data_IF_275247220327
#
_entry.id   IF_275247220327
#
_cell.length_a   1.000
_cell.length_b   1.000
_cell.length_c   1.000
_cell.angle_alpha   90.00
_cell.angle_beta   90.00
_cell.angle_gamma   90.00
#
_symmetry.space_group_name_H-M   'P 1'
#
loop_
_entity.id
_entity.type
_entity.pdbx_description
1 polymer ?
#
# COMPACT_ATOMS: atom_id res chain seq x y z
N UNK A 1 -42.12 -15.56 -29.65
CA UNK A 1 -41.30 -16.76 -29.49
C UNK A 1 -39.83 -16.00 -29.21
N UNK A 2 -38.41 -16.92 -28.61
CA UNK A 2 -37.42 -15.98 -28.40
C UNK A 2 -36.80 -15.45 -27.88
N UNK A 3 -35.94 -14.94 -26.99
CA UNK A 3 -35.32 -15.68 -25.99
C UNK A 3 -34.93 -14.43 -25.10
N UNK A 4 -35.07 -14.26 -23.64
CA UNK A 4 -34.37 -13.36 -23.14
C UNK A 4 -32.91 -14.09 -22.78
N UNK A 5 -31.76 -13.60 -22.13
CA UNK A 5 -30.56 -14.37 -21.26
C UNK A 5 -30.51 -13.08 -20.05
N UNK A 6 -30.69 -13.70 -19.01
CA UNK A 6 -30.03 -12.40 -17.97
C UNK A 6 -28.96 -13.59 -17.42
N UNK A 7 -27.74 -13.11 -17.52
CA UNK A 7 -26.71 -13.58 -16.28
C UNK A 7 -26.76 -13.32 -14.97
N UNK A 8 -27.58 -14.42 -14.30
CA UNK A 8 -27.77 -14.57 -12.90
C UNK A 8 -26.55 -14.33 -12.13
N UNK A 9 -26.18 -13.56 -11.39
CA UNK A 9 -25.10 -13.56 -10.11
C UNK A 9 -25.61 -14.37 -9.06
N UNK A 10 -25.97 -15.07 -8.68
CA UNK A 10 -26.14 -15.55 -7.14
C UNK A 10 -24.99 -15.32 -6.24
N UNK A 11 -24.70 -14.41 -5.15
CA UNK A 11 -24.10 -14.77 -3.88
C UNK A 11 -23.93 -16.07 -2.84
N UNK A 12 -23.43 -16.77 -2.52
CA UNK A 12 -23.74 -17.05 -1.45
C UNK A 12 -22.11 -17.69 -0.62
N UNK A 13 -21.70 -18.02 0.54
CA UNK A 13 -20.70 -17.70 1.44
C UNK A 13 -19.73 -19.14 0.88
N UNK A 14 -18.38 -19.00 1.25
CA UNK A 14 -17.32 -20.04 1.36
C UNK A 14 -17.58 -20.74 2.96
N UNK A 15 -18.13 -21.39 3.12
CA UNK A 15 -17.82 -22.75 3.94
C UNK A 15 -16.89 -23.50 3.68
N UNK A 16 -16.14 -23.24 5.23
CA UNK A 16 -14.29 -24.09 4.66
C UNK A 16 -14.91 -25.47 5.53
N UNK A 17 -14.97 -26.95 4.77
CA UNK A 17 -15.12 -27.82 5.70
C UNK A 17 -13.73 -28.45 6.49
N UNK A 18 -13.56 -28.62 7.73
CA UNK A 18 -12.92 -29.75 8.80
C UNK A 18 -12.37 -30.52 7.78
N UNK A 19 -11.07 -30.75 7.67
CA UNK A 19 -10.59 -32.00 7.37
C UNK A 19 -9.86 -32.81 8.53
N UNK A 20 -10.63 -33.74 9.19
CA UNK A 20 -9.76 -34.15 10.28
C UNK A 20 -8.18 -34.95 10.02
N UNK A 21 -7.82 -34.68 11.29
CA UNK A 21 -5.94 -35.36 11.61
C UNK A 21 -6.23 -36.95 11.92
N UNK A 22 -5.73 -37.48 11.17
CA UNK A 22 -5.29 -38.70 11.10
C UNK A 22 -3.89 -38.71 11.85
N UNK A 23 -4.19 -39.59 13.53
CA UNK A 23 -3.21 -39.81 13.99
C UNK A 23 -1.92 -41.16 13.88
N UNK A 24 -1.18 -41.09 13.79
CA UNK A 24 -0.34 -42.26 13.22
C UNK A 24 0.91 -42.27 14.30
N UNK A 25 0.66 -42.80 15.75
CA UNK A 25 1.35 -43.59 16.35
C UNK A 25 2.62 -44.67 15.57
N UNK A 26 3.93 -44.27 16.00
CA UNK A 26 4.92 -45.19 15.93
C UNK A 26 5.67 -44.68 16.73
N UNK A 27 6.08 -45.23 18.07
CA UNK A 27 6.91 -46.13 18.99
C UNK A 27 8.74 -46.28 18.56
N UNK A 28 9.00 -45.45 19.16
CA UNK A 28 10.96 -45.70 19.39
C UNK A 28 11.23 -47.30 19.32
N UNK A 29 12.51 -47.32 18.81
CA UNK A 29 13.55 -48.03 19.45
C UNK A 29 14.71 -47.50 20.00
N UNK A 30 15.30 -47.87 21.09
CA UNK A 30 16.80 -47.65 21.44
C UNK A 30 17.60 -48.52 20.81
N UNK A 31 19.23 -47.94 20.66
CA UNK A 31 20.56 -48.61 21.12
C UNK A 31 21.39 -47.94 20.94
N UNK A 32 21.74 -47.12 22.60
CA UNK A 32 23.07 -47.66 22.43
C UNK A 32 24.45 -47.84 21.77
N UNK A 33 25.51 -46.78 22.47
CA UNK A 33 27.38 -47.30 22.68
C UNK A 33 28.17 -46.91 21.44
N UNK A 34 28.96 -46.76 20.98
CA UNK A 34 30.24 -46.22 21.47
C UNK A 34 31.25 -45.81 20.76
N UNK A 35 32.08 -44.74 22.01
CA UNK A 35 33.27 -44.63 21.79
C UNK A 35 34.49 -43.90 20.04
N UNK A 36 35.11 -43.36 20.89
CA UNK A 36 36.11 -42.23 20.22
C UNK A 36 36.82 -42.76 18.63
N UNK A 37 37.16 -42.16 18.00
CA UNK A 37 38.54 -41.94 17.43
C UNK A 37 38.64 -40.24 16.84
N UNK A 38 39.78 -39.69 17.66
CA UNK A 38 40.14 -38.72 17.21
C UNK A 38 41.19 -38.56 16.47
N UNK A 39 40.97 -37.56 14.95
CA UNK A 39 42.07 -37.89 13.89
C UNK A 39 42.38 -36.50 13.60
N UNK A 40 43.02 -35.10 13.91
CA UNK A 40 43.08 -34.68 13.48
C UNK A 40 43.51 -34.08 11.66
N UNK A 41 43.00 -33.35 10.79
CA UNK A 41 43.51 -33.05 9.75
C UNK A 41 42.87 -31.42 9.54
N UNK A 42 44.01 -30.61 8.98
CA UNK A 42 43.63 -29.16 8.65
C UNK A 42 43.04 -29.08 7.25
N UNK A 43 42.18 -28.03 7.62
CA UNK A 43 41.75 -27.46 6.27
C UNK A 43 40.71 -25.98 6.75
N UNK A 44 41.18 -25.26 6.26
CA UNK A 44 40.41 -24.06 6.01
C UNK A 44 39.54 -23.47 6.80
N UNK A 45 39.14 -22.60 7.80
CA UNK A 45 38.02 -21.95 8.45
C UNK A 45 37.18 -21.04 7.41
N UNK A 46 36.17 -21.54 6.38
CA UNK A 46 35.53 -20.86 5.51
C UNK A 46 34.48 -20.73 7.07
N UNK A 47 34.14 -19.45 7.74
CA UNK A 47 33.65 -18.63 8.73
C UNK A 47 31.77 -18.53 7.66
N UNK A 48 31.18 -20.33 7.84
CA UNK A 48 30.12 -20.16 7.28
C UNK A 48 29.43 -19.18 8.29
N UNK A 49 28.87 -17.82 7.58
CA UNK A 49 27.75 -16.98 9.00
C UNK A 49 26.50 -17.73 9.34
N UNK A 50 26.20 -17.86 10.22
CA UNK A 50 24.85 -18.91 10.66
C UNK A 50 23.59 -17.88 9.88
N UNK A 51 23.08 -18.32 8.57
CA UNK A 51 21.43 -17.82 8.74
C UNK A 51 20.70 -17.81 9.72
N UNK A 52 20.81 -16.15 10.64
CA UNK A 52 19.74 -16.43 11.30
C UNK A 52 18.40 -16.68 10.85
N UNK A 53 17.81 -17.91 12.21
CA UNK A 53 16.51 -18.10 11.54
C UNK A 53 15.55 -17.72 12.18
N UNK A 54 15.15 -16.71 11.32
CA UNK A 54 13.59 -16.29 11.25
C UNK A 54 12.68 -16.94 12.56
N UNK A 55 12.69 -16.06 13.84
CA UNK A 55 11.81 -16.27 15.01
C UNK A 55 10.39 -17.04 13.82
N UNK A 56 9.96 -17.87 14.26
CA UNK A 56 8.56 -18.12 14.02
C UNK A 56 7.56 -17.13 14.16
N UNK A 57 6.52 -16.34 13.50
CA UNK A 57 5.65 -15.33 13.85
C UNK A 57 4.95 -16.31 14.83
N UNK A 58 4.45 -16.20 15.99
CA UNK A 58 3.42 -16.47 16.83
C UNK A 58 2.01 -15.96 15.74
N UNK A 59 0.86 -17.18 15.41
CA UNK A 59 0.02 -16.16 14.27
C UNK A 59 -0.65 -15.21 15.30
N UNK A 60 -1.61 -14.50 14.69
CA UNK A 60 -2.02 -13.82 15.47
C UNK A 60 -3.51 -14.30 16.19
N UNK A 61 -3.00 -13.72 17.53
CA UNK A 61 -4.74 -14.49 18.33
C UNK A 61 -5.85 -13.51 18.28
N UNK A 62 -6.75 -14.34 17.52
CA UNK A 62 -7.93 -13.73 17.47
C UNK A 62 -8.89 -13.46 18.36
N UNK A 63 -9.08 -14.56 19.40
CA UNK A 63 -9.74 -14.26 20.51
C UNK A 63 -9.41 -13.24 21.16
N UNK A 64 -8.05 -13.40 21.63
CA UNK A 64 -7.48 -11.92 22.08
C UNK A 64 -7.54 -10.62 21.73
N UNK A 65 -7.15 -10.40 20.58
CA UNK A 65 -8.03 -9.26 19.73
C UNK A 65 -9.48 -9.03 19.99
N UNK A 66 -10.14 -9.63 20.01
CA UNK A 66 -11.94 -9.82 20.11
C UNK A 66 -12.25 -9.53 21.78
N UNK A 67 -11.37 -10.24 22.42
CA UNK A 67 -11.42 -10.13 24.04
C UNK A 67 -11.42 -8.30 24.38
N UNK A 68 -9.89 -8.72 23.92
CA UNK A 68 -9.67 -7.04 24.19
C UNK A 68 -10.25 -5.56 23.71
N UNK A 69 -10.40 -5.70 22.35
CA UNK A 69 -10.76 -4.28 21.48
C UNK A 69 -12.23 -4.54 20.85
N UNK A 70 -13.26 -5.51 21.21
CA UNK A 70 -14.62 -5.50 20.82
C UNK A 70 -15.33 -4.38 21.43
N UNK A 71 -16.73 -4.05 20.61
CA UNK A 71 -17.48 -3.13 21.13
C UNK A 71 -17.50 -1.66 20.50
N UNK A 72 -16.51 -1.35 20.21
CA UNK A 72 -16.09 -0.20 18.98
C UNK A 72 -16.66 -0.24 17.71
N UNK A 73 -17.14 -0.70 17.42
CA UNK A 73 -17.67 -1.34 15.72
C UNK A 73 -16.75 -2.08 14.76
N UNK A 74 -15.64 -2.66 15.72
CA UNK A 74 -14.65 -3.41 15.06
C UNK A 74 -15.21 -5.07 16.02
N UNK A 75 -14.95 -5.70 14.51
CA UNK A 75 -15.35 -7.35 14.68
C UNK A 75 -13.75 -7.47 14.15
N UNK A 76 -12.79 -8.54 14.92
CA UNK A 76 -12.37 -9.22 14.10
C UNK A 76 -12.30 -10.84 13.50
N UNK A 77 -11.48 -11.16 12.40
CA UNK A 77 -11.50 -12.56 11.94
C UNK A 77 -10.37 -13.34 11.09
N UNK A 78 -10.01 -14.20 11.63
CA UNK A 78 -8.93 -14.84 11.07
C UNK A 78 -8.77 -15.18 9.68
N UNK A 79 -7.92 -14.94 8.94
CA UNK A 79 -7.51 -15.05 7.56
C UNK A 79 -5.98 -15.71 7.62
N UNK A 80 -5.53 -17.43 7.06
CA UNK A 80 -4.47 -17.52 7.06
C UNK A 80 -3.97 -17.37 8.47
N UNK A 81 -2.41 -16.69 8.89
CA UNK A 81 -1.75 -16.94 9.69
C UNK A 81 -2.06 -15.17 10.56
N UNK A 82 -2.88 -14.72 9.43
CA UNK A 82 -2.81 -13.33 10.02
C UNK A 82 -4.63 -12.92 10.12
N UNK A 83 -4.96 -11.52 10.45
CA UNK A 83 -6.28 -11.26 10.63
C UNK A 83 -7.07 -10.09 10.15
N UNK A 84 -8.20 -10.16 9.75
CA UNK A 84 -8.92 -8.36 8.86
C UNK A 84 -9.64 -8.12 10.56
N UNK A 85 -9.68 -6.58 10.49
CA UNK A 85 -10.24 -6.15 11.60
C UNK A 85 -11.39 -5.42 10.31
N UNK A 86 -12.31 -5.40 10.40
CA UNK A 86 -13.52 -4.97 10.13
C UNK A 86 -14.16 -3.94 10.79
N UNK A 87 -14.05 -2.70 10.16
CA UNK A 87 -14.64 -1.21 10.70
C UNK A 87 -16.16 -1.36 10.32
N UNK A 88 -17.23 -1.17 11.04
CA UNK A 88 -18.67 -0.56 10.32
C UNK A 88 -19.04 0.37 11.25
N UNK A 89 -20.00 1.30 10.03
CA UNK A 89 -20.67 2.52 10.95
C UNK A 89 -22.09 1.85 10.78
N UNK A 90 -22.88 2.66 11.58
CA UNK A 90 -24.65 2.36 11.55
C UNK A 90 -24.71 2.97 10.29
N UNK A 91 -24.35 3.92 9.98
CA UNK A 91 -24.88 4.72 8.09
C UNK A 91 -24.89 3.70 7.48
N UNK A 92 -24.37 2.65 7.44
CA UNK A 92 -23.42 1.49 6.81
C UNK A 92 -22.17 1.57 5.73
N UNK A 93 -21.28 2.49 6.15
CA UNK A 93 -20.28 3.24 5.95
C UNK A 93 -18.66 1.37 6.21
N UNK A 94 -18.77 0.81 5.71
CA UNK A 94 -17.47 -0.02 6.56
C UNK A 94 -15.68 -0.02 5.91
N UNK A 95 -14.94 -0.32 6.66
CA UNK A 95 -13.50 -0.37 6.40
C UNK A 95 -12.81 -1.94 6.80
N UNK A 96 -12.17 -2.33 5.63
CA UNK A 96 -11.69 -3.73 5.93
C UNK A 96 -10.09 -3.60 6.32
N UNK A 97 -9.50 -3.67 7.21
CA UNK A 97 -7.73 -3.43 7.03
C UNK A 97 -6.93 -5.21 7.72
N UNK A 98 -6.05 -5.20 7.09
CA UNK A 98 -5.48 -5.89 7.37
C UNK A 98 -4.34 -6.18 8.30
N UNK A 99 -4.32 -7.38 9.31
CA UNK A 99 -2.86 -7.60 10.39
C UNK A 99 -2.20 -8.60 9.60
N UNK A 100 -0.48 -8.50 10.09
CA UNK A 100 -0.23 -7.52 10.31
C UNK A 100 0.26 -6.25 9.29
N UNK A 101 0.16 -6.33 8.31
CA UNK A 101 0.22 -5.99 7.17
C UNK A 101 0.03 -4.06 6.54
N UNK A 102 -1.35 -3.85 7.77
CA UNK A 102 -1.76 -2.61 7.66
C UNK A 102 -2.43 -2.02 6.31
N UNK A 103 -2.41 -2.94 5.49
CA UNK A 103 -3.54 -2.62 4.40
C UNK A 103 -4.85 -2.52 4.53
N UNK A 104 -5.59 -1.54 3.42
CA UNK A 104 -6.50 -1.70 3.73
C UNK A 104 -7.40 -2.30 2.36
N UNK A 105 -8.00 -3.20 2.21
CA UNK A 105 -8.66 -4.01 1.27
C UNK A 105 -9.66 -3.42 0.99
N UNK A 106 -10.94 -3.05 1.09
CA UNK A 106 -12.32 -2.30 0.81
C UNK A 106 -12.71 -1.28 1.71
N UNK A 107 -13.61 -0.19 1.33
CA UNK A 107 -13.94 0.51 1.93
C UNK A 107 -14.93 0.67 1.25
N UNK A 108 -16.51 0.52 1.84
CA UNK A 108 -17.54 0.65 1.12
C UNK A 108 -18.29 2.25 2.15
N UNK A 109 -18.78 3.08 1.29
CA UNK A 109 -18.63 4.15 1.66
C UNK A 109 -20.24 3.95 1.14
N UNK A 110 -21.64 5.00 2.76
CA UNK A 110 -22.24 4.73 2.46
C UNK A 110 -22.87 6.21 1.75
N UNK A 111 -24.24 5.96 0.41
CA UNK A 111 -24.41 6.56 -0.85
C UNK A 111 -25.84 7.33 -0.32
N UNK A 112 -25.90 8.24 -1.20
CA UNK A 112 -27.70 9.26 -0.49
C UNK A 112 -28.49 8.67 -1.15
N UNK A 113 -28.86 7.70 -1.55
CA UNK A 113 -29.59 6.74 -2.19
C UNK A 113 -29.92 5.44 -1.37
N UNK A 114 -29.10 5.60 0.06
CA UNK A 114 -29.30 4.93 1.05
C UNK A 114 -28.67 2.99 0.78
N UNK A 115 -27.82 3.22 -0.55
CA UNK A 115 -27.24 2.16 -0.75
C UNK A 115 -25.34 2.35 -0.37
N UNK A 116 -24.81 1.22 -0.62
CA UNK A 116 -23.29 1.30 -0.40
C UNK A 116 -22.51 1.02 -1.42
N UNK A 117 -21.49 1.89 -1.84
CA UNK A 117 -20.46 1.61 -3.10
C UNK A 117 -18.89 1.81 -2.46
N UNK A 118 -18.41 0.54 -3.19
CA UNK A 118 -16.52 0.10 -3.30
C UNK A 118 -16.27 1.22 -3.61
N UNK A 119 -15.24 1.99 -3.05
CA UNK A 119 -14.82 3.05 -3.58
C UNK A 119 -13.24 2.48 -3.87
N UNK A 120 -12.77 1.55 -3.33
CA UNK A 120 -11.04 1.01 -3.25
C UNK A 120 -11.44 -0.05 -4.41
N UNK A 121 -10.59 -0.71 -5.08
CA UNK A 121 -10.15 -1.32 -5.94
C UNK A 121 -8.91 -1.99 -5.31
N UNK A 122 -9.48 -3.60 -4.85
CA UNK A 122 -8.70 -4.72 -4.75
C UNK A 122 -8.99 -6.14 -4.93
N UNK A 123 -7.80 -7.08 -5.26
CA UNK A 123 -8.39 -8.30 -5.75
C UNK A 123 -7.07 -9.45 -5.33
N UNK A 124 -7.38 -10.39 -5.09
CA UNK A 124 -6.45 -11.92 -4.40
C UNK A 124 -6.19 -12.53 -6.23
N UNK A 125 -4.54 -12.43 -6.17
CA UNK A 125 -3.80 -13.75 -6.37
C UNK A 125 -3.47 -14.81 -6.26
N UNK A 126 -3.41 -15.93 -7.05
CA UNK A 126 -3.07 -17.37 -6.21
C UNK A 126 -1.23 -17.45 -6.72
N UNK A 127 -0.53 -16.91 -5.87
CA UNK A 127 0.93 -16.75 -6.03
C UNK A 127 1.78 -18.46 -5.51
N UNK A 128 2.73 -18.77 -5.87
CA UNK A 128 3.69 -19.71 -5.06
C UNK A 128 4.25 -19.64 -3.84
N UNK A 129 3.92 -19.70 -2.80
CA UNK A 129 3.56 -19.28 -1.46
C UNK A 129 2.11 -19.21 -0.72
N UNK A 130 1.08 -18.97 -1.25
CA UNK A 130 -0.08 -18.56 -0.60
C UNK A 130 -0.91 -17.50 -2.10
N UNK A 131 -2.04 -17.06 -1.33
CA UNK A 131 -2.88 -15.89 -1.71
C UNK A 131 -2.24 -14.21 -1.60
N UNK A 132 -2.02 -13.50 -2.31
CA UNK A 132 -1.27 -12.20 -2.42
C UNK A 132 -2.80 -11.50 -3.08
N UNK A 133 -2.99 -10.65 -1.80
CA UNK A 133 -3.89 -9.06 -2.10
C UNK A 133 -2.95 -7.91 -3.08
N UNK A 134 -3.55 -8.05 -4.18
CA UNK A 134 -3.22 -6.49 -4.44
C UNK A 134 -4.44 -5.56 -4.02
N UNK A 135 -4.07 -4.02 -4.43
CA UNK A 135 -4.50 -2.77 -4.59
C UNK A 135 -4.94 -2.65 -3.00
N UNK A 136 -6.28 -1.44 -2.55
CA UNK A 136 -6.51 -1.02 -1.56
C UNK A 136 -5.49 0.05 -1.25
N UNK A 137 -5.61 0.54 0.15
CA UNK A 137 -4.46 1.65 0.60
C UNK A 137 -3.90 0.71 1.54
N UNK A 138 -2.37 1.06 0.68
CA UNK A 138 -1.40 0.69 1.47
C UNK A 138 0.02 2.19 1.64
N UNK A 139 0.63 1.29 2.48
CA UNK A 139 1.98 1.88 2.95
C UNK A 139 3.25 1.49 2.28
N UNK A 140 3.38 1.99 1.68
CA UNK A 140 4.73 1.98 1.00
C UNK A 140 5.74 3.00 1.21
N UNK A 141 6.55 3.07 2.46
CA UNK A 141 7.01 4.08 3.31
C UNK A 141 8.51 3.43 3.26
N UNK A 142 9.56 3.98 3.27
CA UNK A 142 11.27 3.82 3.55
C UNK A 142 11.46 4.48 4.08
N UNK A 143 12.51 4.65 5.17
CA UNK A 143 13.06 5.54 6.20
C UNK A 143 14.79 4.99 5.91
N UNK A 144 15.44 5.88 5.38
CA UNK A 144 17.16 6.09 5.24
C UNK A 144 17.44 6.59 6.56
N UNK A 145 18.55 6.39 7.13
CA UNK A 145 19.10 6.62 8.53
C UNK A 145 20.11 7.28 8.29
N UNK A 146 20.97 8.10 8.86
CA UNK A 146 21.93 8.61 8.67
C UNK A 146 23.56 7.69 8.62
N UNK A 147 22.82 6.08 9.09
CA UNK A 147 24.27 5.22 9.24
C UNK A 147 24.08 4.46 8.04
N UNK A 148 23.22 5.06 7.19
CA UNK A 148 23.18 3.43 6.17
C UNK A 148 22.28 2.72 5.96
N UNK A 149 21.60 2.48 6.78
CA UNK A 149 20.78 1.70 7.40
C UNK A 149 19.00 2.14 6.42
N UNK A 150 18.24 1.37 5.48
CA UNK A 150 17.30 1.72 5.42
C UNK A 150 16.47 0.93 6.11
N UNK A 151 14.91 1.08 6.30
CA UNK A 151 13.91 0.48 7.00
C UNK A 151 12.64 0.83 6.46
N UNK A 152 11.86 -0.61 6.46
CA UNK A 152 10.33 0.14 6.04
C UNK A 152 9.08 -0.89 6.85
N UNK A 153 8.05 -0.12 7.64
CA UNK A 153 7.59 -0.74 8.33
C UNK A 153 6.51 -1.90 7.71
N UNK A 154 6.90 -3.16 8.26
CA UNK A 154 5.90 -4.34 7.34
C UNK A 154 5.30 -4.96 8.86
N UNK A 155 5.85 -5.16 10.05
CA UNK A 155 4.47 -5.76 10.98
C UNK A 155 3.84 -4.45 12.14
N UNK A 156 2.73 -4.09 11.54
CA UNK A 156 1.82 -3.47 12.53
C UNK A 156 0.97 -4.29 13.14
N UNK A 157 1.47 -3.73 14.66
CA UNK A 157 0.82 -4.25 15.96
C UNK A 157 -0.12 -3.14 16.22
N UNK A 158 -1.23 -3.99 16.92
CA UNK A 158 -2.85 -2.94 17.19
C UNK A 158 -2.26 -2.63 18.42
N UNK A 159 -2.32 -1.20 18.48
CA UNK A 159 -1.99 -0.57 19.65
C UNK A 159 -3.60 0.03 20.37
N UNK A 160 -4.48 0.45 19.49
CA UNK A 160 -5.76 0.81 20.31
C UNK A 160 -6.81 1.07 19.15
N UNK A 161 -8.00 0.99 20.07
CA UNK A 161 -9.43 1.41 19.23
C UNK A 161 -9.98 2.38 20.07
N UNK A 162 -10.75 3.16 19.27
CA UNK A 162 -11.02 4.80 19.62
C UNK A 162 -12.17 4.91 19.12
N UNK A 163 -13.60 5.40 19.67
CA UNK A 163 -14.82 5.83 18.61
C UNK A 163 -15.86 4.57 18.90
N UNK A 164 -17.00 4.79 18.50
CA UNK A 164 -17.65 4.04 18.02
C UNK A 164 -18.75 4.04 16.71
N UNK A 165 -19.62 2.92 16.71
CA UNK A 165 -20.56 2.62 15.41
C UNK A 165 -21.30 3.94 14.55
N UNK A 166 -21.61 4.74 15.54
CA UNK A 166 -22.42 6.13 15.29
C UNK A 166 -21.77 7.28 14.88
N UNK A 167 -20.24 7.55 15.59
CA UNK A 167 -19.73 8.52 14.97
C UNK A 167 -18.33 8.36 13.85
N UNK A 168 -17.76 7.78 14.79
CA UNK A 168 -16.15 7.30 14.22
C UNK A 168 -15.36 6.17 14.63
N UNK A 169 -15.18 5.47 14.37
CA UNK A 169 -14.04 4.12 14.51
C UNK A 169 -12.89 4.61 13.85
N UNK A 170 -11.66 4.60 14.90
CA UNK A 170 -10.69 4.63 14.83
C UNK A 170 -9.64 3.93 15.47
N UNK A 171 -8.85 3.02 14.26
CA UNK A 171 -7.51 1.81 14.45
C UNK A 171 -6.27 2.80 14.72
N UNK A 172 -5.35 2.44 15.46
CA UNK A 172 -4.21 3.32 15.96
C UNK A 172 -3.09 1.59 15.70
N UNK A 173 -2.71 1.36 14.92
CA UNK A 173 -1.42 0.84 14.82
C UNK A 173 0.17 1.47 14.93
N UNK A 174 1.10 0.35 15.73
CA UNK A 174 2.14 1.25 15.76
C UNK A 174 3.44 0.10 15.10
N UNK A 175 4.34 0.52 14.97
CA UNK A 175 5.62 0.13 13.61
C UNK A 175 7.14 0.48 14.37
N UNK A 176 7.33 -0.06 14.79
CA UNK A 176 8.89 0.29 15.33
C UNK A 176 10.04 -0.14 14.68
N UNK A 177 11.01 1.04 14.38
CA UNK A 177 12.67 0.18 13.66
C UNK A 177 13.39 -0.78 14.89
N UNK A 178 14.14 -1.42 13.83
CA UNK A 178 15.01 -2.49 14.69
C UNK A 178 15.68 -1.98 16.41
N UNK A 179 16.12 -0.90 16.14
CA UNK A 179 16.66 -0.06 17.43
C UNK A 179 15.18 0.92 18.49
N UNK A 180 14.21 0.59 18.31
CA UNK A 180 13.01 0.94 18.80
C UNK A 180 12.92 2.82 18.93
N UNK A 181 13.88 3.42 17.92
CA UNK A 181 14.23 4.79 18.00
C UNK A 181 13.70 5.47 17.43
N UNK A 182 12.60 4.97 16.28
CA UNK A 182 12.16 5.46 15.35
C UNK A 182 10.55 4.40 15.65
N UNK A 183 9.79 5.61 16.03
CA UNK A 183 7.81 4.87 16.15
C UNK A 183 7.17 5.63 15.09
N UNK A 184 6.67 4.74 14.41
CA UNK A 184 5.54 4.93 13.41
C UNK A 184 4.40 4.53 14.01
N UNK A 185 3.43 5.64 14.39
CA UNK A 185 1.52 4.82 14.57
C UNK A 185 1.01 5.41 12.71
N UNK A 186 0.29 4.19 12.79
CA UNK A 186 -0.94 4.20 11.40
C UNK A 186 -2.09 4.48 12.42
N UNK A 187 -2.48 5.59 11.26
CA UNK A 187 -4.03 5.48 12.25
C UNK A 187 -5.03 5.69 11.53
N UNK A 188 -5.85 4.70 11.13
CA UNK A 188 -7.24 4.92 10.42
C UNK A 188 -8.15 5.05 10.77
N UNK A 189 -8.94 6.09 10.17
CA UNK A 189 -10.44 6.28 10.40
C UNK A 189 -11.41 6.67 9.80
N UNK A 190 -12.35 5.67 9.86
CA UNK A 190 -13.63 5.43 9.39
C UNK A 190 -14.60 6.63 9.77
N UNK A 191 -15.24 7.50 9.30
CA UNK A 191 -16.80 8.48 9.44
C UNK A 191 -17.51 8.19 8.40
N UNK A 192 -18.68 9.00 8.84
CA UNK A 192 -19.70 8.84 7.71
C UNK A 192 -19.48 9.28 6.14
N UNK A 193 -18.66 9.99 6.22
CA UNK A 193 -17.99 10.50 4.56
C UNK A 193 -16.86 10.21 4.16
N UNK A 194 -15.88 9.86 5.35
CA UNK A 194 -14.53 9.55 5.08
C UNK A 194 -13.69 8.66 5.57
N UNK A 195 -12.83 8.20 4.87
CA UNK A 195 -11.86 7.21 5.13
C UNK A 195 -10.33 7.83 5.39
N UNK A 196 -9.88 8.03 6.48
CA UNK A 196 -8.62 8.46 6.62
C UNK A 196 -7.00 7.14 7.35
N UNK A 197 -6.10 7.79 6.34
CA UNK A 197 -4.91 7.38 6.77
C UNK A 197 -3.68 7.96 7.07
N UNK A 198 -4.18 7.92 8.36
CA UNK A 198 -2.94 9.20 8.71
C UNK A 198 -1.56 8.17 10.00
N UNK A 199 -0.28 9.06 9.54
CA UNK A 199 0.48 8.62 9.83
C UNK A 199 1.21 9.61 11.27
N UNK A 200 1.88 9.68 12.14
CA UNK A 200 2.69 9.73 13.11
C UNK A 200 3.60 9.48 13.62
N UNK A 201 4.65 9.89 13.04
CA UNK A 201 6.34 9.78 13.05
C UNK A 201 7.00 10.25 14.21
N UNK A 202 7.51 9.56 15.24
CA UNK A 202 8.50 10.26 15.81
C UNK A 202 9.98 9.44 15.52
N UNK A 203 10.53 10.59 16.24
CA UNK A 203 12.30 10.15 15.89
C UNK A 203 13.05 10.70 17.40
N UNK A 204 12.86 9.67 17.96
CA UNK A 204 14.42 9.57 18.81
C UNK A 204 15.79 8.89 18.53
N UNK A 205 16.01 9.38 18.00
CA UNK A 205 17.59 9.27 17.22
C UNK A 205 17.84 10.51 17.15
N UNK A 206 19.60 10.33 17.68
CA UNK A 206 20.44 11.68 17.77
C UNK A 206 20.50 11.90 16.52
N UNK A 207 19.85 11.52 15.19
CA UNK A 207 20.44 11.82 13.69
C UNK A 207 19.26 12.08 13.14
N UNK A 208 18.73 12.73 12.43
CA UNK A 208 17.97 12.89 11.58
C UNK A 208 17.59 11.79 10.97
N UNK A 209 15.91 11.24 10.13
CA UNK A 209 15.54 10.52 9.30
C UNK A 209 14.87 11.02 8.34
N UNK A 210 15.48 10.60 7.18
CA UNK A 210 15.00 10.92 5.82
C UNK A 210 13.54 9.66 5.61
N UNK A 211 12.23 10.16 5.17
CA UNK A 211 11.28 9.34 4.92
C UNK A 211 10.84 9.70 3.06
N UNK A 212 10.73 8.52 2.46
CA UNK A 212 10.73 8.54 1.16
C UNK A 212 9.09 7.62 1.01
N UNK A 213 8.49 7.89 -0.12
CA UNK A 213 7.79 6.50 -0.22
C UNK A 213 6.46 7.45 -0.38
N UNK A 214 5.25 6.86 -0.42
CA UNK A 214 3.69 7.15 -0.06
C UNK A 214 2.26 6.48 0.95
N UNK A 215 1.40 7.28 1.19
CA UNK A 215 -0.02 6.37 1.38
C UNK A 215 -0.56 6.22 0.00
N UNK A 216 -0.54 4.83 -0.37
CA UNK A 216 -1.32 4.67 -2.04
C UNK A 216 -2.48 3.72 -1.95
N UNK A 217 -3.15 4.59 -3.15
CA UNK A 217 -4.58 4.39 -2.71
C UNK A 217 -5.12 4.08 -4.18
N UNK A 218 -5.86 2.82 -4.02
CA UNK A 218 -6.19 2.31 -5.85
C UNK A 218 -7.33 2.82 -5.55
N UNK A 219 -8.01 3.62 -6.37
CA UNK A 219 -9.24 4.04 -6.06
C UNK A 219 -10.18 3.02 -7.47
N UNK A 220 -11.59 2.59 -6.97
CA UNK A 220 -11.88 1.59 -8.04
C UNK A 220 -12.78 2.47 -8.70
N UNK A 221 -12.32 2.26 -10.14
CA UNK A 221 -13.50 3.09 -11.33
C UNK A 221 -13.88 1.87 -12.11
N UNK A 222 -15.18 2.88 -12.91
CA UNK A 222 -15.54 2.18 -13.80
C UNK A 222 -14.64 1.66 -15.36
N UNK A 223 -14.13 2.57 -15.58
CA UNK A 223 -12.68 2.60 -16.68
C UNK A 223 -12.06 4.16 -16.59
N UNK A 224 -10.49 3.44 -16.99
CA UNK A 224 -9.92 5.50 -16.86
C UNK A 224 -10.40 6.27 -17.94
N UNK A 225 -10.77 5.66 -19.45
CA UNK A 225 -11.43 6.19 -19.77
C UNK A 225 -12.80 7.15 -19.22
N UNK A 226 -13.49 6.63 -18.53
CA UNK A 226 -14.79 7.31 -17.77
C UNK A 226 -13.94 8.17 -17.00
N UNK A 227 -13.34 7.99 -16.64
CA UNK A 227 -12.52 9.01 -14.90
C UNK A 227 -11.57 10.03 -15.49
N UNK A 228 -12.09 11.19 -14.73
CA UNK A 228 -11.56 12.60 -14.92
C UNK A 228 -10.62 12.93 -13.45
N UNK A 229 -9.67 13.50 -13.43
CA UNK A 229 -8.71 14.11 -11.90
C UNK A 229 -9.28 15.73 -12.58
N UNK A 230 -9.86 16.14 -11.38
CA UNK A 230 -10.34 17.72 -11.15
C UNK A 230 -9.13 18.59 -10.21
N UNK A 231 -8.88 19.63 -10.09
CA UNK A 231 -8.30 20.57 -9.60
C UNK A 231 -6.42 20.73 -9.97
N UNK A 232 -6.50 19.80 -11.03
CA UNK A 232 -4.34 19.58 -11.06
C UNK A 232 -4.28 20.84 -12.21
N UNK A 233 -5.21 21.78 -12.50
CA UNK A 233 -4.92 22.51 -13.64
C UNK A 233 -3.43 23.48 -12.71
N UNK A 234 -2.70 23.95 -13.84
CA UNK A 234 -1.69 24.35 -13.33
C UNK A 234 -0.44 23.63 -12.34
N UNK A 235 -0.46 22.40 -12.17
CA UNK A 235 0.52 21.55 -11.47
C UNK A 235 1.19 20.92 -12.24
N UNK A 236 2.57 20.87 -12.03
CA UNK A 236 4.07 20.72 -12.64
C UNK A 236 4.00 19.39 -11.94
N UNK A 237 4.40 18.85 -13.09
CA UNK A 237 4.80 17.09 -12.85
C UNK A 237 6.04 16.61 -13.33
N UNK A 238 6.04 15.44 -13.31
CA UNK A 238 7.39 14.77 -13.82
C UNK A 238 6.58 13.42 -14.00
N UNK A 239 7.00 12.66 -15.41
CA UNK A 239 6.36 11.61 -16.22
C UNK A 239 7.73 10.40 -15.07
N UNK A 240 7.27 9.30 -14.47
CA UNK A 240 8.40 8.74 -14.22
C UNK A 240 7.62 7.12 -14.37
N UNK A 241 8.42 5.92 -14.24
CA UNK A 241 8.15 4.81 -14.54
C UNK A 241 7.59 4.67 -13.33
N UNK A 242 6.12 3.92 -13.23
CA UNK A 242 5.59 3.13 -11.99
C UNK A 242 6.19 2.96 -10.95
N UNK A 243 5.85 3.37 -9.64
CA UNK A 243 6.13 3.42 -8.55
C UNK A 243 6.49 1.92 -7.58
N UNK A 244 6.84 0.71 -7.32
CA UNK A 244 6.53 -0.60 -7.17
C UNK A 244 6.26 -0.43 -5.89
N UNK A 245 5.34 -1.21 -5.05
CA UNK A 245 4.94 -1.35 -3.84
C UNK A 245 4.68 -2.89 -3.74
N UNK A 246 4.34 -3.09 -2.47
CA UNK A 246 4.03 -5.04 -1.71
C UNK A 246 2.81 -5.03 -2.45
N UNK A 247 1.97 -4.21 -2.30
CA UNK A 247 0.37 -4.25 -2.94
C UNK A 247 0.29 -3.64 -4.06
N UNK A 248 0.42 -2.71 -4.86
CA UNK A 248 0.90 -1.97 -6.04
C UNK A 248 0.34 -3.05 -6.73
N UNK A 249 -0.50 -2.73 -8.21
CA UNK A 249 -0.84 -2.97 -9.04
C UNK A 249 -0.44 -2.08 -10.63
N UNK A 250 0.14 -2.89 -11.26
CA UNK A 250 0.71 -2.47 -12.69
C UNK A 250 0.51 -3.63 -13.24
N UNK A 251 0.14 -3.01 -14.38
CA UNK A 251 -0.27 -3.67 -15.67
C UNK A 251 0.83 -4.65 -16.40
N UNK A 252 1.23 -5.81 -16.95
CA UNK A 252 2.89 -6.29 -17.33
C UNK A 252 2.69 -5.66 -19.08
N UNK A 253 1.69 -5.08 -19.31
CA UNK A 253 2.21 -4.32 -20.80
C UNK A 253 2.18 -2.93 -20.32
N UNK A 254 2.41 -2.87 -19.12
CA UNK A 254 2.47 -0.58 -19.14
C UNK A 254 3.74 -0.39 -19.61
N UNK A 255 3.65 0.45 -20.37
CA UNK A 255 4.94 0.73 -20.84
C UNK A 255 4.89 0.41 -22.43
N UNK A 256 4.96 -0.61 -22.77
CA UNK A 256 5.16 -1.30 -23.71
C UNK A 256 5.03 -0.94 -25.43
N UNK A 257 4.06 -0.04 -25.37
CA UNK A 257 4.00 1.07 -26.33
C UNK A 257 4.86 2.14 -26.87
N UNK A 258 5.23 2.27 -25.74
CA UNK A 258 6.36 3.76 -25.82
C UNK A 258 7.84 2.92 -25.37
N UNK A 259 8.33 1.60 -25.90
CA UNK A 259 9.16 1.21 -25.25
C UNK A 259 10.85 1.80 -25.39
N UNK A 260 10.75 2.61 -26.24
CA UNK A 260 12.02 3.54 -27.01
C UNK A 260 12.11 4.45 -25.64
N UNK A 261 10.88 5.18 -25.46
CA UNK A 261 10.87 5.99 -23.74
C UNK A 261 10.78 5.47 -22.77
N UNK A 262 10.00 4.10 -22.55
CA UNK A 262 10.46 3.72 -20.99
C UNK A 262 11.56 3.32 -20.62
N UNK A 263 12.20 2.32 -21.51
CA UNK A 263 13.89 1.86 -21.48
C UNK A 263 14.75 2.74 -21.23
N UNK A 264 14.32 4.30 -21.90
CA UNK A 264 15.63 5.11 -21.42
C UNK A 264 15.17 5.88 -19.71
N UNK A 265 13.88 5.95 -19.89
CA UNK A 265 13.63 6.45 -18.59
C UNK A 265 13.89 5.67 -17.11
N UNK A 266 13.78 4.05 -17.35
CA UNK A 266 14.30 3.54 -16.54
C UNK A 266 15.96 3.42 -16.05
N UNK A 267 16.54 3.46 -17.00
CA UNK A 267 18.32 3.86 -17.55
C UNK A 267 18.48 4.80 -16.72
N UNK A 268 18.03 6.07 -16.85
CA UNK A 268 17.99 7.51 -16.27
C UNK A 268 17.57 7.43 -14.76
N UNK A 269 17.01 6.65 -14.07
CA UNK A 269 16.42 6.64 -12.93
C UNK A 269 17.46 5.96 -11.97
N UNK A 270 18.44 5.04 -12.61
CA UNK A 270 19.43 4.56 -12.18
C UNK A 270 20.53 5.61 -11.72
N UNK A 271 20.53 6.78 -12.13
CA UNK A 271 21.37 8.05 -11.92
C UNK A 271 21.30 9.04 -10.53
N UNK A 272 19.12 8.62 -10.52
CA UNK A 272 19.32 9.53 -9.46
C UNK A 272 19.29 9.07 -8.09
N UNK A 273 18.92 7.20 -7.98
CA UNK A 273 19.35 6.43 -7.21
C UNK A 273 20.48 6.19 -6.78
N UNK A 274 21.56 6.53 -7.77
CA UNK A 274 23.18 6.19 -7.53
C UNK A 274 23.56 7.79 -7.32
N UNK A 275 23.19 8.69 -6.29
CA UNK A 275 23.51 9.64 -5.65
C UNK A 275 23.54 9.39 -4.19
N UNK A 276 24.73 8.50 -4.17
CA UNK A 276 25.65 8.58 -2.51
C UNK A 276 27.12 7.57 -3.19
N UNK A 277 28.06 8.31 -3.83
CA UNK A 277 29.39 7.54 -4.68
C UNK A 277 30.27 8.80 -5.01
N UNK A 278 31.23 9.24 -4.09
CA UNK A 278 32.15 10.39 -4.62
C UNK A 278 32.71 9.14 -5.43
N UNK A 279 33.01 9.66 -7.10
CA UNK A 279 34.29 9.69 -7.80
C UNK A 279 33.81 10.95 -9.41
N UNK A 280 34.74 11.92 -9.14
CA UNK A 280 34.58 12.52 -10.14
C UNK A 280 35.21 12.40 -11.68
N UNK A 281 34.36 11.72 -12.61
CA UNK A 281 34.67 12.30 -14.10
C UNK A 281 33.55 12.68 -14.77
N UNK A 282 34.42 13.87 -15.09
CA UNK A 282 34.01 15.19 -16.27
C UNK A 282 33.66 13.93 -17.29
N UNK A 283 32.52 13.58 -17.94
CA UNK A 283 31.63 13.34 -19.04
C UNK A 283 30.76 14.83 -19.29
N UNK A 284 30.79 15.48 -20.02
CA UNK A 284 29.96 16.51 -20.22
C UNK A 284 28.77 15.99 -20.98
N UNK A 285 27.31 15.58 -20.78
CA UNK A 285 26.57 14.77 -21.44
C UNK A 285 25.33 15.99 -21.27
N UNK A 286 24.62 16.10 -22.30
CA UNK A 286 23.10 16.46 -22.60
C UNK A 286 22.53 16.70 -21.88
N UNK A 287 22.58 16.78 -20.51
CA UNK A 287 21.39 16.53 -19.53
C UNK A 287 20.33 17.67 -19.47
N UNK A 288 19.87 18.85 -20.20
CA UNK A 288 19.37 19.28 -19.88
C UNK A 288 17.74 18.89 -21.01
N UNK A 289 17.92 19.07 -22.23
CA UNK A 289 17.31 18.25 -22.87
C UNK A 289 16.27 17.08 -22.48
N UNK A 290 16.97 16.51 -21.66
CA UNK A 290 16.28 15.44 -21.51
C UNK A 290 15.20 15.20 -19.90
N UNK A 291 15.85 16.30 -19.59
CA UNK A 291 14.65 16.82 -18.23
C UNK A 291 13.27 17.47 -18.55
N UNK A 292 13.56 18.42 -19.80
CA UNK A 292 12.13 19.22 -20.00
C UNK A 292 11.36 18.27 -20.78
N UNK A 293 11.79 17.09 -21.07
CA UNK A 293 10.66 16.09 -22.07
C UNK A 293 10.08 15.12 -20.83
N UNK A 294 10.34 14.76 -19.41
CA UNK A 294 9.79 14.52 -18.48
C UNK A 294 8.88 15.20 -17.51
N UNK A 295 9.34 16.19 -17.55
CA UNK A 295 8.40 17.84 -16.74
C UNK A 295 7.34 18.12 -17.86
N UNK A 296 6.34 18.44 -17.10
CA UNK A 296 5.22 19.01 -17.94
C UNK A 296 4.03 19.71 -16.70
N UNK A 297 2.94 20.57 -17.40
CA UNK A 297 1.94 21.25 -16.15
C UNK A 297 0.61 21.05 -16.80
N UNK A 298 -0.56 20.87 -16.38
CA UNK A 298 -1.76 20.35 -16.73
C UNK A 298 -2.03 21.72 -17.06
N UNK A 299 -2.57 21.83 -18.16
CA UNK A 299 -2.95 22.96 -18.51
C UNK A 299 -4.71 22.92 -18.76
N UNK A 300 -5.28 22.07 -18.91
CA UNK A 300 -6.83 22.01 -17.95
C UNK A 300 -7.27 21.44 -16.67
N UNK A 301 -8.04 21.60 -15.95
CA UNK A 301 -9.33 21.69 -15.28
C UNK A 301 -9.23 19.97 -14.72
N UNK A 302 -9.64 19.41 -16.40
CA UNK A 302 -9.91 18.15 -16.25
C UNK A 302 -9.34 17.43 -17.03
N UNK A 303 -8.68 16.93 -16.56
CA UNK A 303 -7.65 15.69 -17.08
C UNK A 303 -8.41 14.38 -17.14
N UNK A 304 -8.70 14.00 -18.14
CA UNK A 304 -9.10 12.87 -18.76
C UNK A 304 -8.10 11.68 -18.38
N UNK A 305 -8.56 10.26 -18.03
CA UNK A 305 -7.34 9.49 -17.42
C UNK A 305 -7.59 8.09 -18.41
N UNK A 306 -8.08 8.33 -19.60
CA UNK A 306 -7.51 7.46 -20.65
C UNK A 306 -6.51 6.59 -21.19
N UNK A 307 -5.53 7.04 -20.89
CA UNK A 307 -4.02 7.03 -21.58
C UNK A 307 -3.47 6.80 -20.39
N UNK A 308 -2.46 5.49 -20.70
CA UNK A 308 -1.11 5.38 -19.70
C UNK A 308 -0.72 6.27 -19.14
N UNK A 309 -0.54 6.38 -17.68
CA UNK A 309 0.08 7.51 -17.19
C UNK A 309 0.76 7.20 -16.00
N UNK A 310 1.87 7.94 -15.40
CA UNK A 310 2.18 7.79 -14.22
C UNK A 310 2.97 8.75 -13.90
N UNK A 311 2.72 9.41 -12.88
CA UNK A 311 2.93 11.17 -12.17
C UNK A 311 3.31 11.35 -11.17
N UNK A 312 4.36 12.44 -10.70
CA UNK A 312 4.44 13.14 -9.35
C UNK A 312 3.71 14.50 -9.58
N UNK A 313 2.91 14.45 -9.59
CA UNK A 313 2.37 16.02 -9.10
C UNK A 313 3.27 17.37 -8.02
N UNK A 314 4.43 18.13 -8.40
CA UNK A 314 5.08 18.89 -7.11
C UNK A 314 4.03 20.37 -6.33
N UNK A 315 3.27 20.75 -7.45
CA UNK A 315 2.49 21.68 -7.10
C UNK A 315 0.89 21.27 -7.26
N UNK A 316 0.25 20.40 -6.80
CA UNK A 316 -0.45 19.68 -6.29
C UNK A 316 -1.70 20.58 -5.44
N UNK A 317 -2.91 20.57 -5.82
CA UNK A 317 -3.97 21.31 -4.55
C UNK A 317 -3.79 20.34 -3.52
N UNK A 318 -4.55 20.90 -2.30
CA UNK A 318 -4.41 19.98 -1.44
C UNK A 318 -5.47 18.72 -1.54
N UNK A 319 -6.83 19.12 -2.23
CA UNK A 319 -7.67 18.34 -2.16
C UNK A 319 -7.81 18.43 -4.27
N UNK A 320 -8.30 17.34 -4.50
CA UNK A 320 -8.26 16.73 -5.84
C UNK A 320 -9.60 16.16 -5.77
N UNK A 321 -10.33 16.37 -6.92
CA UNK A 321 -11.50 14.93 -6.99
C UNK A 321 -11.48 14.08 -8.36
N UNK A 322 -11.10 13.07 -7.85
CA UNK A 322 -11.92 12.14 -9.32
C UNK A 322 -13.19 11.75 -8.89
N UNK A 323 -13.30 11.69 -10.53
CA UNK A 323 -14.97 11.86 -11.00
C UNK A 323 -14.63 10.49 -11.92
N UNK A 324 -15.86 9.54 -11.87
CA UNK A 324 -15.98 8.30 -12.82
C UNK A 324 -17.36 8.42 -12.95
N UNK A 325 -17.46 9.15 -14.19
CA UNK A 325 -18.84 9.08 -15.44
C UNK A 325 -19.79 7.62 -15.21
N UNK A 326 -19.09 6.64 -15.49
CA UNK A 326 -19.32 5.11 -15.54
C UNK A 326 -20.35 4.47 -14.36
N UNK A 327 -19.59 5.09 -13.33
CA UNK A 327 -19.72 4.46 -11.97
C UNK A 327 -21.21 5.72 -11.80
N UNK A 328 -20.68 6.86 -11.57
CA UNK A 328 -22.16 8.11 -11.58
C UNK A 328 -21.41 8.21 -10.24
N UNK A 329 -20.44 8.44 -9.54
CA UNK A 329 -19.76 8.46 -8.55
C UNK A 329 -18.11 9.25 -8.55
N UNK A 330 -17.77 10.05 -7.46
CA UNK A 330 -16.87 10.64 -7.26
C UNK A 330 -16.07 10.78 -5.45
N UNK A 331 -14.58 10.90 -5.80
CA UNK A 331 -13.87 10.57 -4.53
C UNK A 331 -12.97 11.72 -4.43
N UNK A 332 -13.02 12.95 -3.26
CA UNK A 332 -11.84 13.76 -2.75
C UNK A 332 -10.95 13.37 -2.10
N UNK A 333 -9.83 13.39 -2.87
CA UNK A 333 -8.70 12.90 -2.69
C UNK A 333 -7.84 14.59 -1.32
N UNK A 334 -7.54 14.08 -0.57
CA UNK A 334 -7.32 14.98 0.75
C UNK A 334 -5.64 14.37 0.99
N UNK A 335 -4.98 15.56 0.87
CA UNK A 335 -3.48 15.77 1.17
C UNK A 335 -3.25 16.43 2.98
N UNK A 336 -2.68 15.80 3.27
CA UNK A 336 -1.79 15.98 4.90
C UNK A 336 -0.47 15.84 5.27
N UNK A 337 0.54 16.96 4.95
CA UNK A 337 1.73 16.96 5.15
C UNK A 337 2.54 16.68 4.20
N UNK A 338 2.15 15.93 3.29
CA UNK A 338 2.60 16.13 2.39
C UNK A 338 2.88 16.96 0.87
N UNK A 339 3.78 17.10 0.40
CA UNK A 339 4.13 18.49 -0.60
C UNK A 339 3.62 17.71 -2.12
N UNK A 340 3.79 16.49 -2.39
CA UNK A 340 3.78 15.42 -3.72
C UNK A 340 2.35 14.91 -3.78
N UNK A 341 2.45 14.47 -4.69
CA UNK A 341 0.99 13.33 -5.42
C UNK A 341 1.56 12.74 -6.66
N UNK A 342 1.44 11.70 -6.15
CA UNK A 342 1.50 10.55 -7.41
C UNK A 342 -0.18 10.15 -7.93
N UNK A 343 -0.10 9.86 -9.53
CA UNK A 343 -0.88 9.41 -9.79
C UNK A 343 -0.73 8.37 -10.85
N UNK A 344 -1.02 7.14 -11.31
CA UNK A 344 -1.29 6.07 -11.98
C UNK A 344 -2.19 6.30 -12.80
N UNK A 345 -2.68 5.99 -13.97
CA UNK A 345 -3.25 5.67 -14.45
C UNK A 345 -3.35 4.22 -15.36
N UNK A 346 -3.62 2.91 -15.73
CA UNK A 346 -3.18 1.69 -16.42
C UNK A 346 -3.73 1.96 -17.50
N UNK A 347 -4.52 3.13 -18.07
CA UNK A 347 -5.12 2.95 -19.33
C UNK A 347 -6.55 2.36 -19.74
N UNK A 348 -6.84 2.51 -20.67
CA UNK A 348 -7.90 2.23 -21.52
C UNK A 348 -7.85 0.78 -21.99
N UNK A 349 -6.85 0.14 -22.55
CA UNK A 349 -6.85 -0.83 -23.43
C UNK A 349 -6.98 -2.18 -22.42
N UNK A 350 -7.77 -1.84 -21.83
CA UNK A 350 -8.00 -3.05 -20.74
C UNK A 350 -9.83 -3.09 -20.17
N UNK A 351 -10.07 -4.08 -20.27
CA UNK A 351 -11.00 -4.92 -20.00
C UNK A 351 -12.20 -3.41 -18.92
N UNK A 352 -13.39 -3.34 -19.59
CA UNK A 352 -14.19 -1.89 -18.05
C UNK A 352 -14.69 -2.90 -16.73
N UNK A 353 -14.40 -2.27 -15.92
CA UNK A 353 -14.86 -2.95 -14.77
C UNK A 353 -13.71 -4.07 -14.74
N UNK A 354 -12.89 -4.74 -15.56
CA UNK A 354 -12.14 -5.40 -15.25
C UNK A 354 -11.40 -5.01 -13.87
N UNK A 355 -9.72 -6.32 -14.04
CA UNK A 355 -8.62 -6.23 -13.18
C UNK A 355 -7.81 -4.89 -13.41
N UNK A 356 -7.96 -4.09 -14.17
CA UNK A 356 -7.39 -2.63 -14.31
C UNK A 356 -7.97 -1.39 -14.22
N UNK A 357 -9.33 -1.77 -14.11
CA UNK A 357 -10.41 -0.97 -13.84
C UNK A 357 -9.88 0.22 -12.05
N UNK A 358 -9.09 0.94 -12.11
CA UNK A 358 -8.79 1.73 -11.57
C UNK A 358 -7.58 2.91 -11.44
N UNK A 359 -7.84 3.85 -10.67
CA UNK A 359 -6.64 5.11 -10.40
C UNK A 359 -6.09 4.71 -9.45
N UNK A 360 -4.48 4.56 -9.34
CA UNK A 360 -3.82 4.91 -7.97
C UNK A 360 -3.46 6.10 -7.87
N UNK A 361 -3.34 6.85 -6.62
CA UNK A 361 -3.24 7.99 -5.99
C UNK A 361 -2.50 8.08 -4.89
N UNK A 362 -1.51 8.77 -4.60
CA UNK A 362 -0.41 8.70 -3.86
C UNK A 362 -0.12 10.19 -2.83
N UNK A 363 -0.15 10.51 -1.72
CA UNK A 363 0.86 11.44 -1.21
C UNK A 363 1.65 10.81 -0.96
N UNK A 364 2.91 11.98 -1.60
CA UNK A 364 4.23 11.13 -1.68
C UNK A 364 5.23 12.17 -1.01
N UNK A 365 6.32 11.72 -0.75
CA UNK A 365 7.67 12.37 -0.29
C UNK A 365 8.55 11.66 -1.46
N UNK A 366 8.37 11.50 -3.04
CA UNK A 366 9.75 10.61 -3.87
C UNK A 366 10.44 11.21 -4.35
N UNK A 367 10.28 12.59 -4.85
CA UNK A 367 11.34 13.62 -5.65
C UNK A 367 11.43 14.35 -4.08
N UNK A 368 11.20 14.52 -3.35
CA UNK A 368 11.59 15.28 -1.96
C UNK A 368 11.32 14.47 -0.82
N UNK A 369 12.59 13.94 -0.46
CA UNK A 369 12.20 12.72 0.97
C UNK A 369 11.83 14.02 2.04
N UNK A 370 11.35 13.92 3.41
CA UNK A 370 10.53 14.22 4.19
C UNK A 370 11.98 14.03 5.57
N UNK A 371 12.34 15.25 5.72
CA UNK A 371 13.17 14.97 6.91
C UNK A 371 12.84 15.39 8.27
N UNK A 372 12.77 14.06 9.00
CA UNK A 372 12.23 14.15 10.42
C UNK A 372 13.57 14.26 11.49
N UNK A 373 13.23 15.63 11.96
CA UNK A 373 14.77 15.71 12.81
C UNK A 373 15.11 14.97 14.26
N UNK A 374 16.12 15.00 14.85
CA UNK A 374 15.96 14.24 16.32
C UNK A 374 15.04 15.11 16.99
N UNK A 375 14.21 14.58 17.69
CA UNK A 375 13.25 14.62 18.86
C UNK A 375 11.89 15.69 17.91
N UNK A 376 11.52 15.40 17.38
CA UNK A 376 10.93 15.95 15.83
C UNK A 376 9.59 15.04 15.95
N UNK A 377 8.35 15.72 15.97
CA UNK A 377 7.21 14.41 15.79
C UNK A 377 6.17 14.45 14.37
N UNK A 378 6.97 14.03 13.01
CA UNK A 378 6.43 14.67 11.79
C UNK A 378 4.90 13.86 11.91
N UNK A 379 3.89 14.74 11.29
CA UNK A 379 2.29 14.17 10.92
C UNK A 379 2.18 14.40 9.36
N UNK A 380 1.63 12.99 8.77
CA UNK A 380 1.16 13.39 7.12
C UNK A 380 0.52 12.22 6.93
N UNK A 381 -0.55 12.36 5.87
CA UNK A 381 -1.38 11.23 5.31
C UNK A 381 -2.34 11.79 4.32
N UNK A 382 -3.60 10.65 4.14
CA UNK A 382 -4.37 11.19 3.01
C UNK A 382 -6.00 10.85 3.93
N UNK A 383 -6.65 11.59 3.20
CA UNK A 383 -8.10 11.22 3.16
C UNK A 383 -8.99 10.88 2.18
N UNK A 384 -9.79 9.91 1.78
CA UNK A 384 -11.01 9.89 0.77
C UNK A 384 -12.05 9.70 1.70
N UNK A 385 -12.55 11.27 0.76
CA UNK A 385 -13.73 12.12 0.90
C UNK A 385 -15.27 11.47 0.06
N UNK A 386 -16.08 10.49 0.30
CA UNK A 386 -17.55 10.24 -0.32
C UNK A 386 -18.04 11.65 -0.62
N UNK A 387 -17.93 12.74 -1.40
CA UNK A 387 -19.06 13.53 -1.56
C UNK A 387 -20.41 13.25 -2.37
N UNK A 388 -20.89 11.60 -2.42
CA UNK A 388 -21.98 11.46 -2.33
C UNK A 388 -22.94 11.01 -1.19
N UNK A 389 -22.85 11.36 -0.43
CA UNK A 389 -23.69 10.52 0.59
C UNK A 389 -25.00 11.96 1.05
#
# INVERSE_FOLDING_TARGET
>A
MAMALNPLFIPNPISFSTTKTIITNNTFPSSKNSIFHCKTNDSKKEVVLPRVASIPYQPINVDYLQEEFSGHGVTFQGIGDGCVAKMRLENGSTAILMLPSGLITSYKAAMWHGGTDEMLHSFVTEEIGGAVVHGGVSLALEFSCGDGVSWSPSNWVLQTIKGNSQDSIQVELISTDSGEKVEIKYIVTLKEDELSSDLVISNSRSTPVQLTGCVLSHLRVSSPEATYAIGLERSNFFSLPPFMSNFGIVPPDFGQENESGFSQLLNKMSFWRSRNGNNADETKSDGNESKEEMEGEETDNYKNLREEMSRIYTIAPRNMTLIDRGRRNSVIVGRKGFDELYMLSPGSSHEIYGKYSYISVGQSAMLKPLNVRTEEVLRVGQDLYNPNL
#
